data_IF_260337521663
#
_entry.id   IF_260337521663
#
_cell.length_a   1.000
_cell.length_b   1.000
_cell.length_c   1.000
_cell.angle_alpha   90.00
_cell.angle_beta   90.00
_cell.angle_gamma   90.00
#
_symmetry.space_group_name_H-M   'P 1'
#
loop_
_entity.id
_entity.type
_entity.pdbx_description
1 polymer ?
#
# COMPACT_ATOMS: atom_id res chain seq x y z
N UNK A 1 5.15 -18.47 -14.96
CA UNK A 1 3.80 -18.48 -14.00
C UNK A 1 4.41 -19.43 -13.08
N UNK A 2 4.13 -19.05 -11.62
CA UNK A 2 4.68 -20.26 -10.36
C UNK A 2 3.47 -20.42 -10.06
N UNK A 3 3.29 -21.82 -10.75
CA UNK A 3 2.16 -22.59 -9.84
C UNK A 3 2.61 -23.13 -8.75
N UNK A 4 2.74 -22.01 -7.59
CA UNK A 4 2.04 -22.70 -6.10
C UNK A 4 0.95 -23.41 -6.19
N UNK A 5 1.23 -24.57 -5.96
CA UNK A 5 0.28 -26.09 -6.23
C UNK A 5 0.29 -26.02 -4.39
N UNK A 6 -0.56 -24.73 -3.58
CA UNK A 6 -1.41 -24.80 -2.39
C UNK A 6 -1.97 -26.54 -2.64
N UNK A 7 -1.87 -27.43 -2.23
CA UNK A 7 -2.20 -29.14 -2.85
C UNK A 7 -3.78 -28.61 -1.89
N UNK A 8 -5.05 -28.72 -2.34
CA UNK A 8 -5.83 -28.97 -1.43
C UNK A 8 -5.79 -30.17 -0.17
N UNK A 9 -5.40 -29.50 1.06
CA UNK A 9 -5.52 -30.45 2.24
C UNK A 9 -6.76 -30.50 2.91
N UNK A 10 -7.20 -31.28 3.43
CA UNK A 10 -8.41 -31.85 3.45
C UNK A 10 -8.39 -32.00 5.33
N UNK A 11 -9.65 -31.51 6.01
CA UNK A 11 -9.89 -31.10 6.94
C UNK A 11 -9.21 -32.46 7.80
N UNK A 12 -9.52 -33.52 7.73
CA UNK A 12 -9.13 -35.00 7.95
C UNK A 12 -7.94 -34.86 8.25
N UNK A 13 -7.09 -34.52 6.96
CA UNK A 13 -5.50 -34.64 7.18
C UNK A 13 -4.67 -33.61 8.23
N UNK A 14 -5.83 -32.30 8.37
CA UNK A 14 -5.32 -31.24 9.49
C UNK A 14 -5.71 -31.77 10.53
N UNK A 15 -6.39 -32.72 10.86
CA UNK A 15 -6.71 -33.07 11.84
C UNK A 15 -5.81 -34.45 12.46
N UNK A 16 -5.61 -35.12 11.65
CA UNK A 16 -4.35 -36.49 11.39
C UNK A 16 -3.16 -35.76 11.79
N UNK A 17 -2.96 -34.48 11.17
CA UNK A 17 -1.76 -33.68 11.50
C UNK A 17 -1.89 -33.34 12.97
N UNK A 18 -2.58 -32.19 13.16
CA UNK A 18 -2.70 -32.07 14.69
C UNK A 18 -3.17 -33.13 15.59
N UNK A 19 -3.65 -34.19 15.71
CA UNK A 19 -3.47 -35.84 16.52
C UNK A 19 -2.12 -36.02 16.81
N UNK A 20 -1.17 -35.73 15.58
CA UNK A 20 0.38 -36.45 15.39
C UNK A 20 1.23 -35.49 16.53
N UNK A 21 0.70 -34.34 16.09
CA UNK A 21 1.74 -33.43 16.99
C UNK A 21 1.10 -33.42 18.16
N UNK A 22 -0.08 -33.16 18.47
CA UNK A 22 -0.25 -33.58 20.10
C UNK A 22 0.08 -35.19 20.75
N UNK A 23 0.12 -35.85 20.20
CA UNK A 23 0.85 -37.19 20.27
C UNK A 23 2.53 -36.81 20.54
N UNK A 24 2.93 -35.97 19.85
CA UNK A 24 4.55 -36.19 20.03
C UNK A 24 4.87 -35.09 21.24
N UNK A 25 4.11 -34.15 21.33
CA UNK A 25 4.25 -32.85 22.31
C UNK A 25 3.84 -34.10 23.96
N UNK A 26 3.05 -35.11 24.06
CA UNK A 26 2.53 -35.66 25.27
C UNK A 26 3.59 -37.36 25.24
N UNK A 27 3.85 -37.26 24.74
CA UNK A 27 4.77 -38.71 24.80
C UNK A 27 6.26 -38.53 23.92
N UNK A 28 7.63 -37.49 24.46
CA UNK A 28 8.20 -37.22 23.62
C UNK A 28 9.43 -38.17 23.72
N UNK A 29 9.14 -39.79 23.67
CA UNK A 29 10.12 -40.50 23.76
C UNK A 29 10.00 -41.89 22.83
N UNK A 30 9.32 -41.85 21.99
CA UNK A 30 9.55 -42.28 20.33
C UNK A 30 9.36 -41.49 19.28
N UNK A 31 10.69 -41.93 19.04
CA UNK A 31 10.80 -41.91 17.57
C UNK A 31 10.99 -40.73 16.59
N UNK A 32 12.55 -40.58 16.08
CA UNK A 32 12.72 -40.68 14.87
C UNK A 32 11.81 -39.96 14.26
N UNK A 33 12.36 -39.18 13.31
CA UNK A 33 11.52 -38.04 12.13
C UNK A 33 11.45 -37.30 12.58
N UNK A 34 12.20 -35.94 12.58
CA UNK A 34 11.99 -34.62 12.84
C UNK A 34 11.74 -33.95 11.04
N UNK A 35 10.15 -33.59 10.79
CA UNK A 35 10.10 -33.20 9.74
C UNK A 35 11.39 -31.84 9.81
N UNK A 36 12.15 -31.64 9.32
CA UNK A 36 12.89 -30.60 8.94
C UNK A 36 12.35 -29.52 8.33
N UNK A 37 11.14 -28.53 9.01
CA UNK A 37 10.73 -27.89 8.48
C UNK A 37 11.82 -26.33 8.93
N UNK A 38 12.73 -25.83 7.70
CA UNK A 38 13.53 -24.85 7.90
C UNK A 38 12.62 -23.86 8.29
N UNK A 39 13.00 -23.03 9.89
CA UNK A 39 12.40 -21.94 10.21
C UNK A 39 12.62 -21.04 9.46
N UNK A 40 10.67 -20.65 8.67
CA UNK A 40 10.64 -19.75 7.85
C UNK A 40 10.86 -18.59 8.60
N UNK A 41 12.39 -17.77 7.79
CA UNK A 41 12.47 -16.50 8.46
C UNK A 41 11.38 -15.39 8.95
N UNK A 42 11.06 -14.79 9.49
CA UNK A 42 9.81 -14.46 9.91
C UNK A 42 10.19 -12.75 9.61
N UNK A 43 9.36 -12.06 8.43
CA UNK A 43 10.04 -11.36 7.65
C UNK A 43 9.88 -9.94 8.51
N UNK A 44 10.77 -9.41 8.49
CA UNK A 44 10.85 -8.05 9.15
C UNK A 44 10.48 -6.84 8.22
N UNK A 45 8.84 -7.05 9.06
CA UNK A 45 7.88 -5.82 8.66
C UNK A 45 8.06 -4.16 8.72
N UNK A 46 9.30 -4.58 9.07
CA UNK A 46 10.24 -3.00 9.15
C UNK A 46 10.67 -2.44 7.79
N UNK A 47 11.75 -3.56 7.45
CA UNK A 47 11.52 -3.52 5.77
C UNK A 47 10.72 -3.24 4.84
N UNK A 48 9.76 -3.79 4.64
CA UNK A 48 8.46 -3.36 3.90
C UNK A 48 8.09 -1.90 4.33
N UNK A 49 7.40 -1.49 5.39
CA UNK A 49 7.66 -0.43 5.52
C UNK A 49 8.25 1.21 5.01
N UNK A 50 9.79 0.72 5.03
CA UNK A 50 10.73 1.84 4.72
C UNK A 50 10.98 1.73 3.07
N UNK A 51 10.67 0.29 2.97
CA UNK A 51 10.69 0.35 1.58
C UNK A 51 9.16 0.94 0.62
N UNK A 52 7.76 0.97 1.41
CA UNK A 52 6.77 1.25 1.17
C UNK A 52 6.90 2.87 0.92
N UNK A 53 7.59 3.55 2.28
CA UNK A 53 7.49 5.09 2.29
C UNK A 53 8.51 5.53 1.29
N UNK A 54 9.20 5.02 0.76
CA UNK A 54 10.76 5.24 0.06
C UNK A 54 9.26 5.34 -1.48
N UNK A 55 8.57 4.38 -1.74
CA UNK A 55 8.03 4.40 -3.08
C UNK A 55 6.70 5.72 -3.12
N UNK A 56 5.80 5.79 -2.21
CA UNK A 56 5.22 6.75 -1.74
C UNK A 56 5.86 8.17 -1.74
N UNK A 57 6.80 8.66 -1.23
CA UNK A 57 7.23 9.81 -1.45
C UNK A 57 8.22 10.00 -3.03
N UNK A 58 8.31 8.72 -3.52
CA UNK A 58 9.14 9.48 -4.92
C UNK A 58 7.86 9.72 -6.07
N UNK A 59 6.56 8.97 -5.86
CA UNK A 59 5.68 9.44 -6.58
C UNK A 59 4.64 10.86 -5.87
N UNK A 60 4.88 11.27 -4.63
CA UNK A 60 4.52 12.31 -4.10
C UNK A 60 5.19 13.68 -4.79
N UNK A 61 6.93 13.24 -4.69
CA UNK A 61 7.80 14.60 -5.86
C UNK A 61 7.10 14.46 -7.30
N UNK A 62 7.13 13.45 -7.69
CA UNK A 62 6.76 13.27 -8.95
C UNK A 62 5.19 14.49 -9.31
N UNK A 63 4.37 13.36 -8.50
CA UNK A 63 2.76 14.83 -8.57
C UNK A 63 3.59 16.28 -8.87
N UNK A 64 4.22 17.16 -7.51
CA UNK A 64 3.89 18.02 -7.40
C UNK A 64 4.90 18.83 -8.62
N UNK A 65 5.80 17.83 -9.10
CA UNK A 65 7.30 17.94 -9.72
C UNK A 65 6.16 18.85 -11.22
N UNK A 66 5.26 17.65 -11.47
CA UNK A 66 4.40 18.26 -12.81
C UNK A 66 3.44 19.25 -12.68
N UNK A 67 2.52 19.52 -11.39
CA UNK A 67 1.59 20.16 -10.94
C UNK A 67 2.42 21.62 -10.65
N UNK A 68 3.88 21.74 -10.45
CA UNK A 68 4.16 23.03 -9.89
C UNK A 68 4.27 24.26 -10.46
N UNK A 69 4.08 24.11 -12.00
CA UNK A 69 4.57 24.97 -12.79
C UNK A 69 2.67 26.09 -13.06
N UNK A 70 1.83 25.06 -12.83
CA UNK A 70 0.46 25.38 -12.87
C UNK A 70 -0.56 25.37 -12.05
N UNK A 71 -0.16 24.98 -10.46
CA UNK A 71 -0.46 24.91 -9.48
C UNK A 71 -1.70 23.84 -9.21
N UNK A 72 -1.85 23.30 -10.73
CA UNK A 72 -3.12 22.37 -10.45
C UNK A 72 -2.59 21.45 -11.29
N UNK A 73 -3.20 20.28 -11.79
CA UNK A 73 -3.30 19.66 -13.08
C UNK A 73 -4.04 17.70 -12.63
N UNK A 74 -4.89 17.55 -13.90
CA UNK A 74 -5.55 16.10 -13.96
C UNK A 74 -4.88 14.87 -13.70
N UNK A 75 -5.17 14.23 -12.75
CA UNK A 75 -4.74 12.76 -12.50
C UNK A 75 -4.16 11.99 -14.00
N UNK A 76 -4.98 12.18 -14.58
CA UNK A 76 -5.33 11.19 -16.00
C UNK A 76 -4.00 11.96 -17.24
N UNK A 77 -3.54 13.75 -16.78
CA UNK A 77 -2.65 13.96 -17.78
C UNK A 77 -1.24 13.77 -16.82
N UNK A 78 -1.21 13.48 -15.83
CA UNK A 78 -0.12 13.00 -14.93
C UNK A 78 0.40 11.67 -15.07
N UNK A 79 -0.41 10.91 -15.34
CA UNK A 79 -0.08 9.36 -15.54
C UNK A 79 0.04 9.11 -16.62
N UNK A 80 -0.06 10.16 -17.60
CA UNK A 80 -0.52 9.73 -19.34
C UNK A 80 0.94 8.99 -19.86
N UNK A 81 1.74 8.89 -19.40
CA UNK A 81 3.50 8.03 -19.51
C UNK A 81 3.60 7.00 -18.68
N UNK A 82 2.49 6.45 -17.49
CA UNK A 82 3.10 5.46 -16.70
C UNK A 82 2.49 4.71 -16.85
N UNK A 83 3.10 3.10 -16.88
CA UNK A 83 2.60 1.81 -16.83
C UNK A 83 1.23 2.30 -15.93
N UNK A 84 0.22 1.12 -15.63
CA UNK A 84 -0.79 0.87 -14.71
C UNK A 84 -0.42 0.75 -13.36
N UNK A 85 0.46 0.00 -12.98
CA UNK A 85 1.51 0.01 -11.67
C UNK A 85 1.63 1.40 -10.74
N UNK A 86 2.54 2.45 -11.94
CA UNK A 86 2.52 3.46 -11.68
C UNK A 86 1.26 4.51 -11.52
N UNK A 87 0.81 4.35 -12.35
CA UNK A 87 -0.94 5.39 -12.46
C UNK A 87 -1.71 5.22 -11.22
N UNK A 88 -1.70 3.84 -10.50
CA UNK A 88 -2.30 3.14 -9.07
C UNK A 88 -1.16 4.09 -8.20
N UNK A 89 0.17 3.98 -8.36
CA UNK A 89 1.16 4.74 -7.14
C UNK A 89 0.58 5.99 -7.46
N UNK A 90 0.60 6.89 -8.30
CA UNK A 90 0.45 8.01 -8.23
C UNK A 90 -1.29 8.15 -7.90
N UNK A 91 -2.20 7.55 -7.83
CA UNK A 91 -3.43 7.42 -7.50
C UNK A 91 -3.47 7.73 -5.92
N UNK A 92 -2.48 6.73 -5.03
CA UNK A 92 -2.66 6.48 -4.35
C UNK A 92 -1.40 7.98 -3.23
N UNK A 93 -0.19 8.29 -3.77
CA UNK A 93 0.17 9.61 -3.45
C UNK A 93 -0.17 10.52 -3.63
N UNK A 94 -1.38 10.75 -4.77
CA UNK A 94 -2.18 12.00 -4.02
C UNK A 94 -3.20 12.10 -3.40
N UNK A 95 -3.65 11.08 -2.59
CA UNK A 95 -4.02 10.52 -1.24
C UNK A 95 -3.41 11.21 -0.03
N UNK A 96 -2.40 10.66 0.29
CA UNK A 96 -1.22 10.64 0.88
C UNK A 96 -0.84 12.51 0.94
N UNK A 97 -0.44 12.81 -0.24
CA UNK A 97 -0.35 14.59 -0.27
C UNK A 97 -1.64 15.36 0.48
N UNK A 98 -2.86 14.50 -0.12
CA UNK A 98 -4.48 15.54 0.23
C UNK A 98 -4.43 15.02 1.73
N UNK A 99 -3.95 13.67 2.59
CA UNK A 99 -3.80 13.98 3.93
C UNK A 99 -3.37 15.25 4.91
N UNK A 100 -1.99 15.34 3.91
CA UNK A 100 -0.79 15.96 4.48
C UNK A 100 -1.14 17.51 4.00
N UNK A 101 -2.32 17.71 3.71
CA UNK A 101 -3.03 18.81 3.24
C UNK A 101 -1.82 19.73 2.64
N UNK A 102 -0.99 19.07 1.61
CA UNK A 102 0.01 20.00 0.54
C UNK A 102 -1.13 20.00 -0.58
N UNK A 103 -2.11 19.19 -0.71
CA UNK A 103 -2.74 18.99 -2.17
C UNK A 103 -4.31 19.01 -1.75
N UNK A 104 -5.45 19.96 -2.68
CA UNK A 104 -6.74 19.69 -2.62
C UNK A 104 -7.07 18.44 -3.54
N UNK A 105 -8.06 17.76 -3.42
CA UNK A 105 -8.61 17.02 -4.60
C UNK A 105 -9.41 16.97 -4.99
N UNK A 106 -10.44 17.18 -6.20
CA UNK A 106 -11.48 17.44 -6.53
C UNK A 106 -11.88 16.28 -7.63
N UNK A 107 -13.10 15.57 -7.58
CA UNK A 107 -13.07 15.01 -8.85
C UNK A 107 -14.26 15.68 -9.77
N UNK A 108 -13.80 15.40 -11.16
CA UNK A 108 -14.02 16.42 -12.20
C UNK A 108 -14.33 14.74 -13.04
N UNK A 109 -15.97 15.33 -13.47
CA UNK A 109 -16.46 14.08 -14.49
C UNK A 109 -15.84 12.10 -14.05
N UNK A 110 -14.86 11.57 -14.65
CA UNK A 110 -14.16 10.29 -14.64
C UNK A 110 -12.71 10.42 -14.12
N UNK A 111 -12.52 11.91 -13.76
CA UNK A 111 -10.77 12.46 -13.69
C UNK A 111 -10.81 13.37 -12.34
N UNK A 112 -9.74 12.99 -11.68
CA UNK A 112 -9.26 13.92 -10.47
C UNK A 112 -8.59 14.99 -10.93
N UNK A 113 -8.84 15.90 -10.28
CA UNK A 113 -8.34 17.41 -10.00
C UNK A 113 -7.45 17.26 -8.69
N UNK A 114 -6.02 17.68 -9.24
CA UNK A 114 -5.12 17.75 -8.33
C UNK A 114 -4.42 19.36 -7.83
N UNK A 115 -4.65 20.01 -6.81
CA UNK A 115 -4.78 21.12 -6.53
C UNK A 115 -3.33 21.48 -5.38
N UNK A 116 -2.55 22.35 -6.07
CA UNK A 116 -1.96 22.62 -4.79
C UNK A 116 -2.10 23.71 -3.70
N UNK A 117 -1.63 23.68 -2.34
CA UNK A 117 -2.15 24.17 -1.27
C UNK A 117 -1.37 25.48 -1.18
N UNK A 118 -1.46 26.48 -2.00
CA UNK A 118 -0.71 27.33 -1.44
C UNK A 118 -0.57 28.07 -0.02
N UNK A 119 0.31 27.91 0.55
CA UNK A 119 0.68 28.70 1.85
C UNK A 119 -0.18 30.47 1.82
N UNK A 120 -0.83 30.79 1.52
CA UNK A 120 -1.42 32.15 1.60
C UNK A 120 -2.49 31.60 2.87
N UNK A 121 -2.14 32.94 3.94
CA UNK A 121 -2.90 32.76 4.74
C UNK A 121 -4.64 33.13 4.25
N UNK A 122 -5.53 32.36 4.49
CA UNK A 122 -7.17 32.59 3.51
C UNK A 122 -7.14 33.55 4.49
N UNK A 123 -7.60 35.16 3.48
CA UNK A 123 -8.38 36.16 3.67
C UNK A 123 -9.83 35.43 3.94
N UNK A 124 -10.00 36.52 4.72
CA UNK A 124 -11.57 36.29 5.51
C UNK A 124 -12.22 36.71 4.81
N UNK A 125 -13.49 36.08 4.67
CA UNK A 125 -15.00 36.47 4.55
C UNK A 125 -15.43 37.90 5.01
N UNK A 126 -15.21 38.93 4.67
CA UNK A 126 -16.06 39.91 4.85
C UNK A 126 -17.31 39.93 4.66
N UNK A 127 -18.29 39.62 5.51
CA UNK A 127 -19.94 39.98 4.85
C UNK A 127 -19.91 41.64 5.67
N UNK A 128 -20.05 41.93 4.26
CA UNK A 128 -20.64 43.10 4.00
C UNK A 128 -22.38 42.76 4.32
N UNK A 129 -22.82 43.20 5.11
CA UNK A 129 -24.25 43.76 5.36
C UNK A 129 -24.41 45.03 5.10
N UNK A 130 -25.26 45.26 3.81
CA UNK A 130 -26.52 46.80 4.22
C UNK A 130 -27.55 46.25 4.37
#
# INVERSE_FOLDING_TARGET
>A
YRHESTYPVSLDELLDLLENLIGSIANPSSRSGRLDFEPAEVPDFNEYFISFEKIVAKYEDLIIRKIRGKGNGMLQEIVADLGSLDSVRCFFAALFLARDQKVELEQKDDDILITLVNDAPKKGEKHDKN
#
